data_IF_489048655397
#
_entry.id   IF_489048655397
#
_cell.length_a   1.000
_cell.length_b   1.000
_cell.length_c   1.000
_cell.angle_alpha   90.00
_cell.angle_beta   90.00
_cell.angle_gamma   90.00
#
_symmetry.space_group_name_H-M   'P 1'
#
loop_
_entity.id
_entity.type
_entity.pdbx_description
1 polymer ?
#
# COMPACT_ATOMS: atom_id res chain seq x y z
N UNK A 1 -18.66 9.54 15.79
CA UNK A 1 -19.38 10.43 14.95
C UNK A 1 -18.47 10.76 13.65
N UNK A 2 -19.38 10.15 12.47
CA UNK A 2 -18.59 10.39 11.15
C UNK A 2 -19.26 12.26 10.80
N UNK A 3 -18.03 12.45 9.59
CA UNK A 3 -18.07 13.57 9.36
C UNK A 3 -18.93 14.19 8.69
N UNK A 4 -19.50 15.39 8.80
CA UNK A 4 -20.46 15.56 8.19
C UNK A 4 -19.91 15.78 6.11
N UNK A 5 -19.26 15.36 6.21
CA UNK A 5 -19.03 15.42 4.62
C UNK A 5 -20.18 14.12 4.01
N UNK A 6 -20.51 13.35 5.01
CA UNK A 6 -20.88 12.32 4.52
C UNK A 6 -22.28 12.68 3.64
N UNK A 7 -23.24 13.72 4.30
CA UNK A 7 -24.28 14.28 4.11
C UNK A 7 -24.48 14.65 2.26
N UNK A 8 -23.67 15.30 2.23
CA UNK A 8 -24.14 15.71 0.63
C UNK A 8 -23.52 15.19 -0.78
N UNK A 9 -22.76 13.95 -0.81
CA UNK A 9 -22.73 13.09 -1.58
C UNK A 9 -23.75 11.97 -1.99
N UNK A 10 -25.24 12.60 -1.69
CA UNK A 10 -26.34 11.56 -2.19
C UNK A 10 -27.08 12.46 -3.06
N UNK A 11 -27.17 14.11 -3.60
CA UNK A 11 -27.63 14.61 -4.79
C UNK A 11 -26.66 14.99 -5.88
N UNK A 12 -25.95 14.35 -6.37
CA UNK A 12 -25.56 14.75 -7.48
C UNK A 12 -26.07 13.92 -8.84
N UNK A 13 -26.79 14.76 -9.54
CA UNK A 13 -27.68 14.03 -10.63
C UNK A 13 -26.46 12.92 -11.65
N UNK A 14 -27.33 11.53 -11.86
CA UNK A 14 -26.17 10.56 -13.16
C UNK A 14 -26.34 11.44 -14.47
N UNK A 15 -25.84 12.81 -14.49
CA UNK A 15 -25.67 13.17 -16.04
C UNK A 15 -24.29 13.83 -15.97
N UNK A 16 -23.63 13.84 -14.78
CA UNK A 16 -22.37 14.81 -15.42
C UNK A 16 -21.21 13.81 -15.10
N UNK A 17 -20.86 12.68 -15.99
CA UNK A 17 -19.84 11.40 -15.46
C UNK A 17 -18.88 12.02 -15.96
N UNK A 18 -18.19 13.36 -16.09
CA UNK A 18 -17.08 13.55 -15.48
C UNK A 18 -16.61 12.79 -14.14
N UNK A 19 -15.13 12.04 -14.94
CA UNK A 19 -14.25 11.33 -14.23
C UNK A 19 -14.04 11.70 -12.65
N UNK A 20 -14.83 11.33 -11.49
CA UNK A 20 -15.50 11.78 -9.86
C UNK A 20 -13.80 10.68 -9.66
N UNK A 21 -12.94 11.26 -10.04
CA UNK A 21 -11.75 10.69 -9.03
C UNK A 21 -12.39 10.57 -7.68
N UNK A 22 -12.44 9.33 -7.36
CA UNK A 22 -12.98 8.85 -5.90
C UNK A 22 -11.61 9.09 -4.93
N UNK A 23 -11.85 10.18 -3.68
CA UNK A 23 -10.58 10.14 -2.64
C UNK A 23 -10.31 8.49 -2.41
N UNK A 24 -8.84 7.71 -3.00
CA UNK A 24 -8.61 6.59 -2.35
C UNK A 24 -9.22 6.40 -0.78
N UNK A 25 -9.17 6.83 0.36
CA UNK A 25 -9.23 7.17 1.59
C UNK A 25 -10.98 6.89 1.98
N UNK A 26 -11.73 7.08 0.74
CA UNK A 26 -13.54 6.78 1.17
C UNK A 26 -13.77 5.88 0.37
N UNK A 27 -12.40 4.53 -0.19
CA UNK A 27 -13.18 3.44 -1.20
C UNK A 27 -14.09 2.56 -0.31
N UNK A 28 -13.27 2.09 0.75
CA UNK A 28 -14.30 1.26 1.44
C UNK A 28 -15.48 1.82 2.00
N UNK A 29 -16.01 2.77 2.41
CA UNK A 29 -16.87 3.42 2.80
C UNK A 29 -18.18 3.15 1.79
N UNK A 30 -17.61 3.66 0.53
CA UNK A 30 -18.14 3.58 -1.45
C UNK A 30 -18.53 2.03 -1.53
N UNK A 31 -17.59 1.37 -1.19
CA UNK A 31 -17.57 -0.07 -1.30
C UNK A 31 -18.40 -0.98 -0.38
N UNK A 32 -18.33 -0.68 0.78
CA UNK A 32 -18.81 -1.53 1.99
C UNK A 32 -20.29 -2.58 1.71
N UNK A 33 -21.01 -2.27 0.27
CA UNK A 33 -21.59 -3.19 -0.42
C UNK A 33 -20.86 -3.96 -1.61
N UNK A 34 -20.16 -3.63 -2.27
CA UNK A 34 -19.72 -4.37 -3.67
C UNK A 34 -19.70 -5.93 -3.79
N UNK A 35 -19.23 -6.04 -4.66
CA UNK A 35 -18.48 -7.24 -4.47
C UNK A 35 -17.02 -7.59 -4.15
N UNK A 36 -16.87 -8.81 -3.44
CA UNK A 36 -15.68 -9.25 -3.18
C UNK A 36 -14.40 -8.61 -3.34
N UNK A 37 -14.25 -8.38 -5.24
CA UNK A 37 -12.93 -7.78 -5.39
C UNK A 37 -12.97 -6.50 -4.86
N UNK A 38 -14.01 -5.46 -4.82
CA UNK A 38 -14.46 -4.05 -5.12
C UNK A 38 -13.81 -3.58 -3.71
N UNK A 39 -14.34 -4.78 -2.54
CA UNK A 39 -14.15 -4.84 -1.26
C UNK A 39 -12.74 -4.77 -0.81
N UNK A 40 -11.92 -5.46 -1.43
CA UNK A 40 -10.38 -6.15 -0.72
C UNK A 40 -9.50 -5.37 -1.46
N UNK A 41 -10.05 -4.30 -3.09
CA UNK A 41 -9.17 -3.27 -3.30
C UNK A 41 -9.35 -2.36 -3.32
N UNK A 42 -10.08 -1.92 -2.43
CA UNK A 42 -10.51 -0.59 -1.74
C UNK A 42 -10.42 -0.37 -0.78
N UNK A 43 -9.87 -1.74 0.50
CA UNK A 43 -8.84 -1.35 1.56
C UNK A 43 -7.69 -1.41 1.23
N UNK A 44 -7.13 -2.23 0.58
CA UNK A 44 -5.73 -1.83 -0.08
C UNK A 44 -5.44 -0.69 -0.30
N UNK A 45 -6.36 -0.07 -1.36
CA UNK A 45 -5.84 1.43 -1.68
C UNK A 45 -6.01 2.44 -0.47
N UNK A 46 -6.97 1.91 0.14
CA UNK A 46 -7.23 3.34 1.45
C UNK A 46 -6.08 2.68 2.15
N UNK A 47 -5.10 1.52 2.43
CA UNK A 47 -4.34 1.86 3.38
C UNK A 47 -2.86 2.12 2.21
N UNK A 48 -2.59 2.25 0.80
CA UNK A 48 -1.72 2.75 -0.01
C UNK A 48 -1.43 4.35 0.46
N UNK A 49 -2.76 4.93 0.04
CA UNK A 49 -3.22 6.48 0.59
C UNK A 49 -2.68 6.86 1.94
N UNK A 50 -2.78 5.74 2.57
CA UNK A 50 -2.95 6.65 4.11
C UNK A 50 -1.02 6.50 4.13
N UNK A 51 -0.32 5.40 3.69
CA UNK A 51 0.98 5.51 4.08
C UNK A 51 1.74 6.42 3.06
N UNK A 52 0.92 6.93 2.09
CA UNK A 52 2.20 8.18 1.18
C UNK A 52 1.80 9.33 2.10
N UNK A 53 0.18 9.40 2.86
CA UNK A 53 0.22 10.72 3.52
C UNK A 53 1.04 10.56 4.96
N UNK A 54 1.61 9.38 5.11
CA UNK A 54 2.80 9.78 6.50
C UNK A 54 4.00 9.74 6.08
N UNK A 55 4.24 10.02 4.66
CA UNK A 55 5.78 10.28 4.07
C UNK A 55 4.69 11.89 3.91
N UNK A 56 4.14 12.40 3.38
CA UNK A 56 4.15 13.45 2.63
C UNK A 56 4.39 14.85 3.67
N UNK A 57 5.24 15.62 2.99
CA UNK A 57 5.35 16.87 3.95
C UNK A 57 6.67 16.67 4.87
N UNK A 58 7.40 15.53 4.81
CA UNK A 58 8.49 15.18 5.26
C UNK A 58 9.55 15.77 4.86
N UNK A 59 10.99 16.08 5.70
CA UNK A 59 12.06 16.09 4.88
C UNK A 59 12.68 14.56 4.70
N UNK A 60 13.30 14.87 3.54
CA UNK A 60 14.20 13.47 3.87
C UNK A 60 15.05 13.01 5.05
N UNK A 61 15.28 13.79 5.52
CA UNK A 61 16.29 13.77 7.28
C UNK A 61 15.13 12.77 8.21
N UNK A 62 14.03 13.95 8.14
CA UNK A 62 13.07 13.63 9.11
C UNK A 62 12.09 12.10 8.51
N UNK A 63 12.17 11.66 7.63
CA UNK A 63 11.86 10.24 7.30
C UNK A 63 12.53 9.12 7.46
N UNK A 64 13.82 9.51 7.26
CA UNK A 64 14.74 8.52 7.57
C UNK A 64 15.16 8.27 9.08
N UNK A 65 14.41 9.32 9.92
CA UNK A 65 15.29 9.31 11.45
C UNK A 65 14.43 8.09 12.22
N UNK A 66 15.38 7.65 13.20
CA UNK A 66 15.34 6.50 13.78
C UNK A 66 14.74 6.55 15.24
N UNK A 67 13.64 6.51 15.20
CA UNK A 67 12.90 6.88 16.75
C UNK A 67 12.51 6.09 17.59
N UNK A 68 13.08 4.31 16.85
CA UNK A 68 12.85 3.36 18.07
C UNK A 68 14.11 2.64 17.76
N UNK A 69 14.42 1.47 18.42
CA UNK A 69 15.62 0.47 18.97
C UNK A 69 15.93 -0.24 17.34
N UNK A 70 14.92 -0.41 16.50
CA UNK A 70 15.25 -1.28 15.09
C UNK A 70 15.23 -0.17 14.02
N UNK A 71 15.90 -1.06 13.15
CA UNK A 71 16.31 -0.16 11.63
C UNK A 71 14.73 0.60 11.30
N UNK A 72 13.76 0.34 11.86
CA UNK A 72 13.00 0.79 11.22
C UNK A 72 12.61 2.68 11.45
N UNK A 73 12.27 3.19 10.31
CA UNK A 73 11.60 4.77 9.67
C UNK A 73 10.88 5.01 9.09
N UNK A 74 10.05 5.68 8.72
CA UNK A 74 8.98 6.21 7.79
C UNK A 74 9.21 6.13 6.23
N UNK A 75 10.59 6.43 5.92
CA UNK A 75 11.09 6.08 4.15
C UNK A 75 11.51 4.50 4.14
N UNK A 76 12.37 3.76 5.25
CA UNK A 76 12.18 2.28 5.07
C UNK A 76 10.69 1.41 5.07
N UNK A 77 9.94 1.85 5.74
CA UNK A 77 8.52 1.24 5.78
C UNK A 77 7.85 1.94 4.14
N UNK A 78 7.95 2.98 3.55
CA UNK A 78 7.37 3.58 2.21
C UNK A 78 8.35 2.39 1.09
N UNK A 79 9.89 2.57 1.50
CA UNK A 79 10.53 1.12 0.85
C UNK A 79 10.38 -0.28 0.71
N UNK A 80 9.87 -0.66 1.62
CA UNK A 80 9.72 -2.06 2.18
C UNK A 80 8.57 -2.47 1.53
N UNK A 81 7.24 -1.54 1.67
CA UNK A 81 6.19 -1.95 1.02
C UNK A 81 6.10 -1.99 -0.38
N UNK A 82 6.84 -0.87 -1.13
CA UNK A 82 7.16 -0.97 -2.48
C UNK A 82 7.55 -2.47 -2.89
N UNK A 83 8.84 -3.00 -2.36
CA UNK A 83 9.06 -4.28 -2.67
C UNK A 83 7.80 -5.07 -2.41
N UNK A 84 7.29 -5.03 -1.24
CA UNK A 84 6.08 -6.36 -1.09
C UNK A 84 5.45 -5.83 -2.39
N UNK A 85 4.49 -5.10 -2.53
CA UNK A 85 4.00 -4.43 -4.01
C UNK A 85 4.28 -5.52 -5.42
N UNK A 86 5.90 -5.09 -5.43
CA UNK A 86 6.59 -5.99 -6.54
C UNK A 86 6.85 -7.33 -6.16
N UNK A 87 7.29 -8.20 -5.17
CA UNK A 87 7.05 -9.42 -5.06
C UNK A 87 5.61 -9.81 -5.34
N UNK A 88 4.51 -9.44 -4.74
CA UNK A 88 3.21 -10.72 -4.68
C UNK A 88 2.87 -10.21 -5.92
N UNK A 89 2.78 -9.21 -6.82
CA UNK A 89 2.12 -9.34 -7.84
C UNK A 89 2.86 -9.48 -9.09
N UNK A 90 4.24 -9.07 -9.17
CA UNK A 90 5.21 -8.38 -10.13
C UNK A 90 5.61 -9.65 -10.33
N UNK A 91 6.25 -10.11 -9.40
CA UNK A 91 6.91 -11.52 -9.16
C UNK A 91 6.54 -12.96 -9.22
N UNK A 92 5.45 -12.93 -8.25
CA UNK A 92 4.52 -14.04 -7.75
C UNK A 92 3.32 -14.04 -9.50
N UNK A 93 2.71 -12.99 -9.33
CA UNK A 93 1.66 -13.60 -10.14
C UNK A 93 1.80 -12.95 -11.99
N UNK A 94 3.02 -12.28 -12.19
CA UNK A 94 3.79 -11.87 -13.69
C UNK A 94 4.84 -11.79 -13.83
N UNK A 95 5.63 -13.22 -13.51
CA UNK A 95 7.20 -13.23 -13.25
C UNK A 95 7.73 -13.04 -14.85
N UNK A 96 8.45 -12.05 -15.35
CA UNK A 96 9.53 -11.66 -16.14
C UNK A 96 10.46 -13.33 -15.92
N UNK A 97 11.21 -13.31 -17.09
CA UNK A 97 12.12 -14.66 -17.25
C UNK A 97 13.28 -14.36 -16.31
N UNK A 98 13.65 -15.24 -15.08
CA UNK A 98 14.65 -15.36 -14.06
C UNK A 98 14.27 -14.71 -13.13
N UNK A 99 13.24 -14.17 -13.11
CA UNK A 99 12.87 -13.21 -11.81
C UNK A 99 12.72 -14.18 -11.04
N UNK A 100 12.87 -14.27 -9.56
CA UNK A 100 12.80 -14.85 -8.31
C UNK A 100 12.29 -14.02 -7.23
N UNK A 101 11.02 -15.26 -6.80
CA UNK A 101 10.80 -14.45 -5.47
C UNK A 101 11.53 -14.62 -4.04
N UNK A 102 11.86 -13.17 -3.55
CA UNK A 102 12.66 -13.26 -2.62
C UNK A 102 12.18 -14.26 -1.45
N UNK A 103 13.23 -15.06 -0.92
CA UNK A 103 12.80 -15.88 0.70
C UNK A 103 13.15 -15.99 1.44
N UNK A 104 15.00 -14.77 1.83
CA UNK A 104 15.72 -14.85 2.38
C UNK A 104 15.20 -13.82 3.87
N UNK A 105 15.45 -13.86 4.76
CA UNK A 105 15.62 -12.81 6.03
C UNK A 105 16.89 -11.85 5.58
N UNK A 106 17.86 -11.77 4.97
CA UNK A 106 18.67 -10.86 4.56
C UNK A 106 18.07 -10.31 3.22
N UNK A 107 17.24 -10.69 2.46
CA UNK A 107 16.47 -10.19 1.70
C UNK A 107 15.16 -8.74 1.92
N UNK A 108 14.48 -9.79 3.37
CA UNK A 108 13.41 -9.05 4.19
C UNK A 108 13.96 -8.25 4.90
N UNK A 109 15.26 -7.93 5.76
CA UNK A 109 15.74 -6.81 5.93
C UNK A 109 16.25 -5.46 5.36
N UNK A 110 16.95 -6.06 3.85
CA UNK A 110 17.32 -5.12 3.11
C UNK A 110 16.70 -4.43 2.49
N UNK A 111 14.85 -4.63 2.52
CA UNK A 111 14.82 -3.90 1.76
C UNK A 111 14.06 -2.85 2.54
N UNK A 112 14.19 -2.54 4.08
CA UNK A 112 13.92 -1.62 4.90
C UNK A 112 15.10 -0.33 5.05
N UNK A 113 16.58 -1.12 4.07
CA UNK A 113 17.76 -0.03 4.24
C UNK A 113 17.54 1.02 3.40
N UNK A 114 17.53 2.17 3.57
CA UNK A 114 18.26 2.97 2.86
C UNK A 114 19.18 3.39 1.92
N UNK A 115 19.08 3.59 0.77
CA UNK A 115 20.38 4.28 0.25
C UNK A 115 20.39 5.93 -0.20
N UNK A 116 21.54 6.47 -0.66
CA UNK A 116 21.78 7.58 -0.61
C UNK A 116 20.85 8.41 -1.40
N UNK A 117 19.90 7.62 -2.11
CA UNK A 117 19.19 7.89 -3.82
C UNK A 117 18.03 7.71 -3.23
N UNK A 118 17.70 7.06 -1.83
CA UNK A 118 16.40 7.24 -1.40
C UNK A 118 15.66 8.77 -0.55
N UNK A 119 15.34 9.30 -1.55
CA UNK A 119 14.74 10.50 -1.01
C UNK A 119 12.75 10.32 -0.78
N UNK A 120 12.25 11.45 -0.12
CA UNK A 120 10.99 11.29 0.09
C UNK A 120 9.90 11.24 -1.69
N UNK A 121 10.76 12.13 -2.17
CA UNK A 121 10.33 12.19 -3.67
C UNK A 121 10.15 10.61 -4.34
N UNK A 122 11.67 10.62 -4.03
CA UNK A 122 11.84 9.23 -4.73
C UNK A 122 11.31 7.84 -4.34
N UNK A 123 10.97 7.49 -2.96
CA UNK A 123 10.17 6.61 -2.34
C UNK A 123 8.75 6.59 -2.84
N UNK A 124 8.03 8.07 -2.67
CA UNK A 124 6.63 8.55 -2.74
C UNK A 124 6.44 7.80 -4.48
N UNK A 125 7.34 8.01 -5.54
CA UNK A 125 6.90 7.94 -7.01
C UNK A 125 7.44 6.78 -7.06
N UNK A 126 8.29 6.10 -6.24
CA UNK A 126 8.42 4.39 -6.74
C UNK A 126 7.39 3.90 -6.15
N UNK A 127 7.05 4.12 -5.10
CA UNK A 127 5.40 2.98 -4.54
C UNK A 127 4.58 3.48 -4.97
N UNK A 128 4.15 4.33 -5.74
CA UNK A 128 2.96 5.00 -6.49
C UNK A 128 3.25 4.29 -7.99
N UNK A 129 3.84 4.04 -8.58
CA UNK A 129 4.29 3.38 -9.58
C UNK A 129 3.75 1.79 -9.35
N UNK A 130 4.91 1.17 -8.41
CA UNK A 130 4.30 -0.31 -8.03
C UNK A 130 2.99 -0.10 -7.63
N UNK A 131 2.09 0.43 -7.26
CA UNK A 131 1.10 -0.16 -6.98
C UNK A 131 0.26 -0.14 -7.96
N UNK A 132 0.40 1.25 -9.39
CA UNK A 132 -0.38 0.99 -10.38
C UNK A 132 -0.25 -0.44 -10.83
N UNK A 133 1.32 -0.56 -11.08
CA UNK A 133 1.11 -1.80 -11.82
C UNK A 133 0.64 -3.06 -11.07
N UNK A 134 0.69 -3.33 -9.72
CA UNK A 134 0.21 -3.75 -9.20
C UNK A 134 -1.44 -4.19 -9.40
N UNK A 135 -2.13 -2.87 -9.53
CA UNK A 135 -3.50 -3.00 -10.20
C UNK A 135 -3.59 -3.55 -11.43
N UNK A 136 -2.90 -3.54 -12.15
CA UNK A 136 -2.57 -3.47 -13.87
C UNK A 136 -2.48 -5.35 -13.91
N UNK A 137 -1.44 -6.07 -12.86
CA UNK A 137 -1.12 -7.21 -13.19
C UNK A 137 -2.69 -7.68 -12.24
N UNK A 138 -3.16 -7.37 -11.21
CA UNK A 138 -4.21 -8.18 -10.40
C UNK A 138 -5.11 -8.30 -11.24
N UNK A 139 -5.75 -6.98 -12.05
CA UNK A 139 -7.26 -7.01 -12.85
C UNK A 139 -6.88 -8.52 -13.91
N UNK A 140 -6.19 -9.02 -14.59
CA UNK A 140 -6.13 -10.17 -15.65
C UNK A 140 -6.00 -11.42 -14.34
N UNK A 141 -6.51 -11.74 -13.62
CA UNK A 141 -6.84 -12.82 -12.98
C UNK A 141 -7.98 -12.88 -12.33
N UNK A 142 -8.90 -13.78 -12.12
CA UNK A 142 -9.90 -14.02 -11.07
C UNK A 142 -9.01 -13.98 -9.76
N UNK A 143 -9.97 -13.87 -8.62
CA UNK A 143 -9.70 -13.87 -7.39
C UNK A 143 -9.13 -15.50 -7.10
N UNK A 144 -9.85 -16.31 -7.08
CA UNK A 144 -9.27 -17.81 -7.49
C UNK A 144 -8.57 -18.31 -8.12
N UNK A 145 -7.68 -17.72 -8.86
CA UNK A 145 -6.73 -17.96 -9.43
C UNK A 145 -5.37 -18.16 -8.58
N UNK A 146 -4.94 -18.98 -8.62
CA UNK A 146 -3.81 -20.13 -7.59
C UNK A 146 -2.47 -19.71 -8.33
N UNK A 147 -1.03 -19.62 -7.67
CA UNK A 147 0.03 -19.64 -8.38
C UNK A 147 0.78 -20.35 -7.10
N UNK A 148 2.13 -20.72 -7.22
CA UNK A 148 3.27 -21.30 -6.64
C UNK A 148 4.04 -20.55 -6.14
N UNK A 149 3.58 -20.92 -4.70
CA UNK A 149 4.97 -19.71 -3.64
C UNK A 149 5.55 -20.30 -3.02
N UNK A 150 7.14 -20.44 -2.85
CA UNK A 150 7.80 -20.99 -2.96
C UNK A 150 8.36 -21.69 -1.40
N UNK A 151 7.63 -21.08 -0.45
CA UNK A 151 7.54 -21.31 0.72
C UNK A 151 6.24 -21.71 1.45
N UNK A 152 5.12 -21.45 0.72
CA UNK A 152 3.44 -21.29 1.05
C UNK A 152 2.64 -22.80 0.50
N UNK A 153 3.38 -23.60 -0.29
CA UNK A 153 2.72 -24.03 -1.33
C UNK A 153 2.08 -23.32 -2.49
N UNK A 154 0.74 -23.22 -2.26
CA UNK A 154 -0.17 -22.65 -3.62
C UNK A 154 -1.08 -21.58 -2.69
N UNK A 155 -0.77 -20.37 -3.38
CA UNK A 155 -2.03 -19.56 -2.90
C UNK A 155 -2.64 -18.55 -3.88
N UNK A 156 -3.62 -18.24 -3.72
CA UNK A 156 -4.24 -17.66 -4.57
C UNK A 156 -4.74 -15.66 -4.16
N UNK A 157 -4.90 -15.32 -5.99
CA UNK A 157 -5.25 -13.72 -5.55
C UNK A 157 -5.73 -13.19 -4.57
N UNK A 158 -7.00 -13.87 -4.25
CA UNK A 158 -8.21 -13.33 -2.95
C UNK A 158 -7.05 -13.56 -1.77
N UNK A 159 -5.97 -14.47 -1.69
CA UNK A 159 -5.09 -14.75 -0.42
C UNK A 159 -3.90 -13.61 -0.52
N UNK A 160 -3.59 -13.42 -1.86
CA UNK A 160 -3.12 -12.12 -1.81
C UNK A 160 -3.18 -11.05 -1.27
N UNK A 161 -4.58 -10.66 -2.19
CA UNK A 161 -4.78 -9.10 -1.56
C UNK A 161 -4.89 -8.94 -0.40
N UNK A 162 -5.97 -10.04 0.72
CA UNK A 162 -5.64 -10.11 1.82
C UNK A 162 -4.64 -9.96 3.31
N UNK A 163 -3.63 -10.44 2.40
CA UNK A 163 -2.16 -10.51 3.09
C UNK A 163 -1.72 -9.31 2.74
N UNK A 164 -1.98 -8.31 1.33
CA UNK A 164 -1.43 -7.29 1.53
C UNK A 164 -2.01 -6.27 1.98
N UNK A 165 -3.56 -6.00 2.35
CA UNK A 165 -4.09 -5.62 3.30
C UNK A 165 -3.53 -5.20 5.08
N UNK A 166 -3.70 -6.71 4.96
CA UNK A 166 -2.99 -6.80 6.92
C UNK A 166 -1.52 -6.51 6.52
N UNK A 167 -0.53 -6.89 5.36
CA UNK A 167 0.85 -6.37 5.84
C UNK A 167 0.85 -4.58 5.75
N UNK A 168 0.00 -4.29 4.53
CA UNK A 168 0.22 -2.57 4.53
C UNK A 168 -0.46 -1.63 5.58
N UNK A 169 -1.68 -2.48 5.95
CA UNK A 169 -1.91 -1.97 8.06
C UNK A 169 -1.42 -2.16 8.40
N UNK A 170 -0.59 -3.24 8.85
CA UNK A 170 0.16 -3.32 9.99
C UNK A 170 1.10 -1.81 9.89
N UNK A 171 1.94 -2.22 9.24
CA UNK A 171 2.95 -1.16 8.45
C UNK A 171 2.63 0.58 8.77
N UNK A 172 1.31 0.69 8.28
CA UNK A 172 0.47 2.05 8.67
C UNK A 172 0.70 2.53 9.69
N UNK A 173 -0.03 1.90 10.87
CA UNK A 173 0.35 1.80 12.16
C UNK A 173 1.13 2.11 12.72
N UNK A 174 2.51 1.65 12.29
CA UNK A 174 3.86 1.59 12.58
C UNK A 174 4.15 2.78 12.63
N UNK A 175 3.95 3.49 10.58
CA UNK A 175 4.23 4.80 10.93
C UNK A 175 3.49 6.10 11.07
N UNK A 176 1.62 5.94 11.74
CA UNK A 176 1.30 6.80 12.66
C UNK A 176 2.14 6.90 13.37
N UNK A 177 2.65 6.00 14.54
CA UNK A 177 3.38 6.09 15.37
C UNK A 177 4.48 6.88 14.95
N UNK A 178 5.20 6.52 14.26
CA UNK A 178 6.90 7.50 14.00
C UNK A 178 6.65 8.96 13.43
N UNK A 179 5.39 9.01 12.50
CA UNK A 179 4.62 10.11 12.71
C UNK A 179 4.40 11.20 13.53
N UNK A 180 3.76 10.41 14.57
CA UNK A 180 3.76 11.27 15.94
C UNK A 180 4.67 11.84 16.49
N UNK A 181 6.07 10.90 16.69
CA UNK A 181 6.96 11.21 17.66
C UNK A 181 7.89 11.73 16.89
N UNK A 182 8.03 12.19 15.30
CA UNK A 182 8.55 12.80 14.27
C UNK A 182 8.26 14.59 14.39
N UNK A 183 6.94 14.88 14.43
CA UNK A 183 6.05 16.09 14.29
C UNK A 183 4.80 16.54 14.69
N UNK A 184 4.61 15.45 15.68
CA UNK A 184 3.46 15.47 16.93
C UNK A 184 1.90 15.22 15.44
N UNK A 185 2.16 14.75 14.47
CA UNK A 185 1.31 14.74 13.24
C UNK A 185 0.19 13.81 13.64
N UNK A 186 -1.15 13.70 13.93
CA UNK A 186 -1.84 12.42 14.06
C UNK A 186 -3.26 12.05 13.35
N UNK A 187 -3.71 10.54 13.18
CA UNK A 187 -4.45 10.56 12.47
C UNK A 187 -4.14 9.78 11.12
N UNK A 188 -5.52 8.83 10.83
CA UNK A 188 -5.29 8.57 9.47
C UNK A 188 -5.72 9.01 8.25
N UNK A 189 -6.58 9.90 8.21
CA UNK A 189 -7.09 11.45 7.68
C UNK A 189 -6.46 12.64 7.36
#
# INVERSE_FOLDING_TARGET
MFPSAYRDAQATSLTDMAEITIDPTLGPVVNRAADERAVLESFLDFHRAVLLRKLHGLSDADAARRLVPSATTIAGLVKHLTEIEHNWFHILLDPAPGEVFPTSEEAALASFTLTDDDTVESLAAGYERACARSREVAARFDLDHVVPHPQLGEVSLRWILVHLVEETARHVGHADILRELTDGATGAL
#
